data_IF_007579403135
#
_entry.id   IF_007579403135
#
_cell.length_a   1.000
_cell.length_b   1.000
_cell.length_c   1.000
_cell.angle_alpha   90.00
_cell.angle_beta   90.00
_cell.angle_gamma   90.00
#
_symmetry.space_group_name_H-M   'P 1'
#
loop_
_entity.id
_entity.type
_entity.pdbx_description
1 polymer ?
#
# COMPACT_ATOMS: atom_id res chain seq x y z
N UNK A 1 -4.38 -3.28 -24.07
CA UNK A 1 -3.15 -3.98 -23.58
C UNK A 1 -2.15 -2.61 -23.10
N UNK A 2 -1.99 -1.25 -23.57
CA UNK A 2 -0.99 -0.02 -23.20
C UNK A 2 -1.55 0.32 -21.65
N UNK A 3 -2.43 0.79 -21.81
CA UNK A 3 -2.88 1.61 -20.33
C UNK A 3 -3.10 0.90 -18.87
N UNK A 4 -2.58 -0.50 -18.98
CA UNK A 4 -2.52 -1.36 -17.43
C UNK A 4 -0.67 -1.41 -17.76
N UNK A 5 0.26 -1.35 -18.47
CA UNK A 5 1.48 -1.13 -18.56
C UNK A 5 1.66 0.27 -17.46
N UNK A 6 1.07 1.14 -17.58
CA UNK A 6 1.30 2.59 -16.94
C UNK A 6 0.98 2.26 -15.80
N UNK A 7 -0.09 1.43 -14.98
CA UNK A 7 -0.45 1.69 -13.50
C UNK A 7 0.10 1.07 -12.79
N UNK A 8 0.93 -0.24 -13.35
CA UNK A 8 1.91 -1.00 -12.30
C UNK A 8 3.57 -0.08 -11.70
N UNK A 9 3.61 0.99 -13.31
CA UNK A 9 4.91 1.91 -12.93
C UNK A 9 4.40 3.18 -12.05
N UNK A 10 3.28 3.39 -12.07
CA UNK A 10 2.99 4.28 -10.90
C UNK A 10 2.86 4.11 -9.47
N UNK A 11 2.40 2.61 -9.35
CA UNK A 11 2.40 2.57 -8.28
C UNK A 11 3.53 1.65 -7.68
N UNK A 12 4.66 1.66 -8.75
CA UNK A 12 6.15 1.79 -8.48
C UNK A 12 6.75 2.35 -8.09
N UNK A 13 6.69 3.27 -8.93
CA UNK A 13 6.88 4.94 -8.54
C UNK A 13 6.43 5.97 -7.16
N UNK A 14 5.21 5.60 -6.71
CA UNK A 14 4.32 5.86 -5.55
C UNK A 14 5.04 4.51 -4.38
N UNK A 15 5.29 3.94 -4.51
CA UNK A 15 6.41 2.71 -3.58
C UNK A 15 7.52 3.83 -3.18
N UNK A 16 8.32 3.36 -4.45
CA UNK A 16 9.84 4.35 -3.95
C UNK A 16 9.57 5.29 -3.30
N UNK A 17 8.93 6.62 -4.08
CA UNK A 17 8.94 7.57 -3.27
C UNK A 17 8.12 7.72 -2.12
N UNK A 18 7.43 6.37 -1.73
CA UNK A 18 6.82 6.62 -0.19
C UNK A 18 7.81 6.09 0.80
N UNK A 19 8.50 4.61 0.41
CA UNK A 19 9.19 4.34 1.14
C UNK A 19 10.74 5.50 1.17
N UNK A 20 11.28 6.01 0.28
CA UNK A 20 12.13 7.22 0.84
C UNK A 20 11.55 8.32 1.91
N UNK A 21 10.45 8.65 1.98
CA UNK A 21 9.89 9.99 2.77
C UNK A 21 9.76 8.88 4.07
N UNK A 22 9.37 7.69 4.31
CA UNK A 22 9.09 6.81 5.36
C UNK A 22 10.26 7.06 5.91
N UNK A 23 11.28 6.69 5.42
CA UNK A 23 12.86 6.82 5.79
C UNK A 23 13.50 7.89 6.63
N UNK A 24 13.36 9.15 5.72
CA UNK A 24 13.11 10.16 6.10
C UNK A 24 12.50 10.50 7.89
N UNK A 25 11.15 10.39 7.46
CA UNK A 25 10.36 10.39 8.76
C UNK A 25 11.16 9.93 9.92
N UNK A 26 11.08 8.09 9.83
CA UNK A 26 11.78 7.83 10.90
C UNK A 26 13.01 7.98 11.41
N UNK A 27 13.87 8.83 10.48
CA UNK A 27 14.87 9.06 11.13
C UNK A 27 14.96 10.37 11.31
N UNK A 28 13.79 11.40 11.86
CA UNK A 28 13.89 12.47 11.91
C UNK A 28 14.00 13.23 11.40
N UNK A 29 14.54 13.28 10.23
CA UNK A 29 15.06 14.24 9.44
C UNK A 29 14.87 15.13 8.74
N UNK A 30 13.39 14.24 8.32
CA UNK A 30 12.08 14.95 7.49
C UNK A 30 10.63 15.34 7.92
N UNK A 31 10.15 16.04 8.42
CA UNK A 31 8.86 16.32 8.66
C UNK A 31 8.16 16.76 7.35
N UNK A 32 7.25 15.70 6.30
CA UNK A 32 6.57 16.44 5.57
C UNK A 32 5.11 17.24 6.17
N UNK A 33 5.08 17.91 5.50
CA UNK A 33 4.18 19.13 6.32
C UNK A 33 2.60 18.73 5.52
N UNK A 34 1.56 19.02 5.68
CA UNK A 34 0.27 18.55 5.37
C UNK A 34 0.34 18.41 3.47
N UNK A 35 1.14 19.75 3.10
CA UNK A 35 1.12 19.46 1.21
C UNK A 35 1.79 18.18 0.91
N UNK A 36 2.20 17.33 1.50
CA UNK A 36 3.30 16.58 1.06
C UNK A 36 2.60 15.23 1.33
N UNK A 37 1.98 15.18 2.59
CA UNK A 37 1.37 14.06 3.40
C UNK A 37 0.18 13.73 2.92
N UNK A 38 -0.70 14.93 2.22
CA UNK A 38 -2.29 14.47 1.43
C UNK A 38 -1.90 13.78 0.05
N UNK A 39 -1.13 13.84 -0.61
CA UNK A 39 -1.24 13.21 -2.40
C UNK A 39 -0.59 11.86 -2.18
N UNK A 40 0.73 11.81 -0.70
CA UNK A 40 0.51 10.26 -0.70
C UNK A 40 -0.58 9.56 0.12
N UNK A 41 -1.16 10.16 0.89
CA UNK A 41 -2.08 9.53 1.23
C UNK A 41 -3.79 9.56 0.42
N UNK A 42 -3.82 10.24 -0.76
CA UNK A 42 -4.65 10.47 -1.93
C UNK A 42 -4.19 9.05 -2.72
N UNK A 43 -2.69 8.76 -2.69
CA UNK A 43 -2.72 7.49 -3.74
C UNK A 43 -2.77 6.74 -2.99
N UNK A 44 -2.58 6.21 -1.84
CA UNK A 44 -2.73 5.37 -1.16
C UNK A 44 -4.03 4.73 -1.01
N UNK A 45 -4.99 5.65 -1.27
CA UNK A 45 -6.20 5.21 -1.53
C UNK A 45 -7.02 4.47 -3.14
N UNK A 46 -6.17 5.44 -3.56
CA UNK A 46 -6.42 5.23 -4.94
C UNK A 46 -5.53 3.72 -5.05
N UNK A 47 -4.35 3.43 -4.45
CA UNK A 47 -3.59 2.20 -4.65
C UNK A 47 -4.78 0.55 -4.23
N UNK A 48 -5.44 1.36 -2.63
CA UNK A 48 -6.17 0.75 -2.14
C UNK A 48 -7.62 0.07 -2.98
N UNK A 49 -8.55 1.41 -3.64
CA UNK A 49 -9.79 1.40 -4.20
C UNK A 49 -9.49 0.27 -5.34
N UNK A 50 -7.94 0.13 -6.51
CA UNK A 50 -7.82 -0.14 -7.31
C UNK A 50 -7.48 -1.69 -6.84
N UNK A 51 -6.82 -1.96 -5.61
CA UNK A 51 -6.61 -3.48 -5.60
C UNK A 51 -7.69 -4.33 -5.01
N UNK A 52 -8.71 -3.43 -4.64
CA UNK A 52 -9.85 -4.00 -3.73
C UNK A 52 -10.80 -4.38 -5.07
N UNK A 53 -10.90 -3.49 -5.94
CA UNK A 53 -11.53 -3.64 -7.29
C UNK A 53 -11.32 -5.04 -7.85
N UNK A 54 -9.76 -5.50 -7.98
CA UNK A 54 -8.51 -6.23 -9.16
C UNK A 54 -9.46 -7.49 -8.14
N UNK A 55 -9.37 -7.76 -6.64
CA UNK A 55 -9.29 -9.09 -5.78
C UNK A 55 -11.05 -8.98 -6.16
N UNK A 56 -12.12 -8.14 -6.07
CA UNK A 56 -13.51 -8.30 -6.50
C UNK A 56 -13.73 -8.86 -8.05
N UNK A 57 -12.71 -8.43 -8.77
CA UNK A 57 -13.24 -9.31 -9.86
C UNK A 57 -12.62 -10.27 -9.96
N UNK A 58 -11.23 -10.46 -9.12
CA UNK A 58 -10.92 -11.93 -9.53
C UNK A 58 -11.78 -13.51 -9.14
N UNK A 59 -12.61 -12.48 -7.69
CA UNK A 59 -13.37 -13.48 -7.15
C UNK A 59 -14.74 -13.99 -7.87
N UNK A 60 -15.11 -12.67 -8.63
CA UNK A 60 -16.67 -12.76 -9.15
C UNK A 60 -16.10 -13.54 -10.13
N UNK A 61 -14.91 -13.50 -11.31
CA UNK A 61 -14.84 -14.89 -12.25
C UNK A 61 -14.13 -16.13 -12.45
N UNK A 62 -14.20 -16.19 -10.45
CA UNK A 62 -13.95 -17.99 -10.21
C UNK A 62 -14.93 -18.52 -10.15
N UNK A 63 -15.13 -19.24 -11.08
CA UNK A 63 -16.12 -20.44 -10.92
C UNK A 63 -16.13 -21.32 -9.27
N UNK A 64 -15.26 -21.09 -8.89
CA UNK A 64 -14.76 -22.06 -7.63
C UNK A 64 -14.64 -21.21 -6.09
N UNK A 65 -15.23 -19.93 -6.01
CA UNK A 65 -14.80 -18.89 -4.85
C UNK A 65 -13.39 -19.30 -4.25
N UNK A 66 -12.46 -18.33 -4.81
CA UNK A 66 -10.87 -18.59 -4.71
C UNK A 66 -10.88 -18.09 -3.01
N UNK A 67 -10.15 -18.42 -2.44
CA UNK A 67 -9.87 -17.89 -0.77
C UNK A 67 -8.79 -16.82 -1.53
N UNK A 68 -8.92 -15.52 -0.74
CA UNK A 68 -7.59 -14.82 -0.55
C UNK A 68 -6.26 -15.38 -0.64
N UNK A 69 -6.35 -16.17 -0.01
CA UNK A 69 -4.99 -16.70 0.10
C UNK A 69 -4.32 -17.20 -1.12
N UNK A 70 -5.48 -18.05 -1.72
CA UNK A 70 -5.62 -18.70 -3.64
C UNK A 70 -4.69 -17.55 -4.39
N UNK A 71 -5.06 -15.82 -4.57
CA UNK A 71 -5.01 -15.01 -5.13
C UNK A 71 -3.58 -14.80 -4.31
N UNK A 72 -3.40 -14.31 -3.20
CA UNK A 72 -2.02 -13.98 -3.19
C UNK A 72 -0.65 -15.35 -3.38
N UNK A 73 -1.09 -16.62 -3.37
CA UNK A 73 -0.20 -17.69 -4.41
C UNK A 73 -0.06 -17.16 -5.97
N UNK A 74 -0.70 -16.73 -6.82
CA UNK A 74 -0.51 -15.53 -7.69
C UNK A 74 0.67 -14.96 -7.98
N UNK A 75 1.18 -14.38 -6.79
CA UNK A 75 2.63 -13.72 -6.50
C UNK A 75 3.33 -14.49 -6.50
N UNK A 76 4.74 -14.23 -7.51
CA UNK A 76 6.05 -14.60 -7.25
C UNK A 76 6.36 -14.71 -5.53
N UNK A 77 6.76 -15.35 -5.16
CA UNK A 77 7.28 -16.25 -3.81
C UNK A 77 8.32 -14.90 -2.79
N UNK A 78 8.79 -14.06 -3.69
CA UNK A 78 9.68 -12.87 -3.10
C UNK A 78 8.70 -11.81 -2.71
N UNK A 79 7.68 -11.06 -4.07
CA UNK A 79 6.21 -10.64 -3.62
C UNK A 79 5.76 -10.52 -2.24
N UNK A 80 5.34 -11.97 -2.25
CA UNK A 80 4.78 -12.31 -1.02
C UNK A 80 4.66 -12.16 0.10
N UNK A 81 6.24 -12.37 0.40
CA UNK A 81 7.48 -11.92 1.10
C UNK A 81 7.56 -10.80 1.55
N UNK A 82 8.00 -9.90 0.83
CA UNK A 82 7.78 -8.39 0.94
C UNK A 82 6.52 -8.29 0.84
N UNK A 83 5.17 -8.28 0.60
CA UNK A 83 3.78 -7.68 1.13
C UNK A 83 3.37 -8.17 2.93
N UNK A 84 4.04 -9.68 3.04
CA UNK A 84 3.75 -10.49 4.66
C UNK A 84 5.37 -9.05 5.62
N UNK A 85 6.18 -8.68 4.79
CA UNK A 85 7.14 -7.87 5.53
C UNK A 85 6.44 -6.52 5.90
N UNK A 86 5.92 -5.63 4.73
CA UNK A 86 5.51 -4.73 5.15
C UNK A 86 4.37 -4.68 5.69
N UNK A 87 3.50 -5.79 6.05
CA UNK A 87 2.64 -5.78 6.81
C UNK A 87 2.56 -5.70 7.91
N UNK A 88 3.10 -6.70 8.53
CA UNK A 88 4.19 -6.67 9.46
C UNK A 88 4.60 -5.54 10.23
N UNK A 89 5.34 -5.17 9.42
CA UNK A 89 6.25 -3.62 9.71
C UNK A 89 5.36 -2.36 9.76
N UNK A 90 4.09 -2.53 8.92
CA UNK A 90 2.82 -1.21 8.93
C UNK A 90 2.41 -1.31 10.30
N UNK A 91 1.72 -2.67 10.58
CA UNK A 91 1.08 -3.33 12.48
C UNK A 91 1.99 -2.33 13.14
N UNK A 92 3.23 -3.06 13.28
CA UNK A 92 3.50 -2.49 14.13
C UNK A 92 4.48 -0.61 14.48
N UNK A 93 4.59 -0.39 13.08
CA UNK A 93 4.13 1.49 13.24
C UNK A 93 3.28 1.71 13.98
N UNK A 94 1.97 1.16 13.50
CA UNK A 94 0.52 1.55 13.48
C UNK A 94 0.13 1.71 15.44
N UNK A 95 1.06 0.43 16.18
CA UNK A 95 1.04 0.35 17.30
C UNK A 95 1.76 1.24 17.85
N UNK A 96 3.16 1.29 17.51
CA UNK A 96 3.49 2.44 18.13
C UNK A 96 3.49 3.87 18.13
N UNK A 97 2.64 4.10 16.99
CA UNK A 97 1.73 5.54 17.32
C UNK A 97 0.53 5.66 18.03
N UNK A 98 -0.27 4.31 18.17
CA UNK A 98 -1.21 4.18 19.52
C UNK A 98 -0.62 4.73 20.44
N UNK A 99 0.54 4.03 20.94
CA UNK A 99 1.68 4.08 22.30
C UNK A 99 2.01 5.45 22.62
N UNK A 100 1.98 6.48 21.85
CA UNK A 100 2.41 7.79 21.69
C UNK A 100 1.56 8.66 22.40
N UNK A 101 1.61 8.90 23.46
CA UNK A 101 0.69 9.83 24.16
C UNK A 101 0.64 11.15 23.47
N UNK A 102 0.10 11.75 22.47
CA UNK A 102 -0.45 12.52 21.41
C UNK A 102 -1.40 12.90 21.97
N UNK A 103 -1.29 13.85 23.34
CA UNK A 103 -2.63 14.88 23.97
C UNK A 103 -3.51 15.73 23.09
N UNK A 104 -3.50 15.12 21.79
CA UNK A 104 -4.55 16.15 20.89
C UNK A 104 -4.90 14.41 20.12
N UNK A 105 -6.41 14.50 20.43
CA UNK A 105 -7.39 13.30 19.69
C UNK A 105 -6.87 13.03 18.42
N UNK A 106 -7.58 11.58 17.45
CA UNK A 106 -7.86 11.32 16.49
C UNK A 106 -7.52 12.83 15.55
N UNK A 107 -8.51 13.33 15.79
CA UNK A 107 -9.30 14.22 15.22
C UNK A 107 -8.51 15.80 14.87
N UNK A 108 -7.07 15.69 15.40
CA UNK A 108 -6.42 17.02 15.18
C UNK A 108 -5.56 16.80 14.43
N UNK A 109 -5.93 17.62 13.03
CA UNK A 109 -4.91 17.86 11.80
C UNK A 109 -3.68 18.16 11.92
N UNK A 110 -3.04 18.67 13.15
CA UNK A 110 -1.68 18.84 13.04
C UNK A 110 -0.96 17.24 13.37
N UNK A 111 -0.58 16.58 12.50
CA UNK A 111 0.09 15.69 12.09
C UNK A 111 1.34 15.57 13.11
N UNK A 112 1.49 15.00 14.30
CA UNK A 112 2.50 14.85 15.38
C UNK A 112 3.75 13.76 14.40
N UNK A 113 4.73 13.80 14.84
CA UNK A 113 5.79 13.04 13.82
C UNK A 113 5.47 11.47 14.20
N UNK A 114 5.11 11.14 15.38
CA UNK A 114 4.23 9.39 15.56
C UNK A 114 3.26 9.06 14.94
N UNK A 115 2.17 9.98 14.83
CA UNK A 115 1.44 10.44 13.77
C UNK A 115 1.56 9.63 12.18
N UNK A 116 2.77 10.72 11.90
CA UNK A 116 3.05 10.79 10.25
C UNK A 116 3.96 9.65 10.30
N UNK A 117 4.61 8.93 10.95
CA UNK A 117 5.15 7.98 10.78
C UNK A 117 4.51 6.44 10.89
N UNK A 118 3.16 6.74 11.44
CA UNK A 118 2.23 5.43 11.53
C UNK A 118 1.68 5.36 9.83
N UNK A 119 1.43 6.59 9.76
CA UNK A 119 0.50 6.76 8.28
C UNK A 119 1.60 6.64 7.12
N UNK A 120 2.68 6.71 7.46
CA UNK A 120 3.62 6.37 6.33
C UNK A 120 3.78 5.31 5.99
N UNK A 121 4.23 4.35 6.78
CA UNK A 121 4.12 3.17 7.63
C UNK A 121 3.06 2.15 6.14
N UNK A 122 2.17 2.87 6.13
CA UNK A 122 0.43 2.42 5.24
C UNK A 122 0.84 3.17 3.52
N UNK A 123 1.46 3.95 3.71
CA UNK A 123 1.40 4.42 2.01
C UNK A 123 2.66 3.47 1.57
N UNK A 124 3.37 3.16 1.83
CA UNK A 124 4.25 1.88 1.75
C UNK A 124 3.80 0.68 1.43
N UNK A 125 3.18 0.03 2.28
CA UNK A 125 2.62 -1.39 1.96
C UNK A 125 0.96 -1.06 1.02
N UNK A 126 0.11 -0.01 1.04
CA UNK A 126 -0.86 0.07 0.18
C UNK A 126 -0.51 0.28 -1.34
N UNK A 127 1.09 0.86 -1.12
CA UNK A 127 1.42 1.45 -3.06
C UNK A 127 1.89 0.25 -3.51
N UNK A 128 2.45 -1.12 -2.62
CA UNK A 128 2.84 -2.00 -2.81
C UNK A 128 1.73 -3.13 -3.22
N UNK A 129 0.76 -3.18 -2.02
CA UNK A 129 -0.84 -3.57 -2.80
C UNK A 129 -1.30 -3.41 -3.87
N UNK A 130 -1.41 -2.55 -4.35
CA UNK A 130 -1.77 -1.56 -5.38
C UNK A 130 -0.59 -2.34 -6.62
N UNK A 131 0.83 -2.57 -6.45
CA UNK A 131 1.58 -3.13 -7.82
C UNK A 131 1.21 -4.76 -7.63
N UNK A 132 1.19 -5.28 -6.57
CA UNK A 132 0.62 -6.47 -6.69
C UNK A 132 -0.71 -7.13 -7.43
N UNK A 133 -1.55 -6.17 -6.98
CA UNK A 133 -2.80 -5.91 -7.67
C UNK A 133 -2.53 -6.02 -9.57
N UNK A 134 -1.91 -5.01 -9.65
CA UNK A 134 -1.51 -4.80 -11.06
C UNK A 134 -1.21 -6.18 -11.41
N UNK A 135 -0.31 -6.53 -11.11
CA UNK A 135 0.70 -7.57 -11.36
C UNK A 135 -0.25 -8.88 -11.71
N UNK A 136 -1.03 -9.27 -10.78
CA UNK A 136 -2.11 -10.35 -11.31
C UNK A 136 -2.64 -9.95 -11.97
N UNK A 137 -3.51 -8.83 -12.16
CA UNK A 137 -4.20 -8.86 -13.75
C UNK A 137 -3.80 -8.65 -14.71
N UNK A 138 -2.72 -8.38 -14.94
CA UNK A 138 -1.64 -8.63 -15.91
C UNK A 138 -1.60 -9.70 -16.14
N UNK A 139 -1.22 -11.00 -15.01
CA UNK A 139 -1.19 -12.31 -15.54
C UNK A 139 -1.97 -13.39 -16.17
N UNK A 140 -3.67 -13.05 -14.95
CA UNK A 140 -5.02 -12.86 -15.90
C UNK A 140 -4.95 -12.56 -17.40
N UNK A 141 -4.84 -11.43 -17.71
CA UNK A 141 -4.99 -10.87 -18.59
C UNK A 141 -4.69 -11.11 -19.67
N UNK A 142 -3.61 -12.17 -19.64
CA UNK A 142 -2.37 -13.28 -20.94
C UNK A 142 -2.90 -14.46 -20.90
N UNK A 143 -3.60 -14.95 -20.10
CA UNK A 143 -3.94 -16.39 -20.15
C UNK A 143 -4.80 -16.27 -21.12
N UNK A 144 -4.50 -17.09 -22.96
CA UNK A 144 -5.16 -17.37 -23.62
C UNK A 144 -6.35 -18.03 -23.38
N UNK A 145 -8.11 -17.46 -23.24
CA UNK A 145 -9.06 -18.23 -23.19
C UNK A 145 -9.68 -19.36 -24.69
#
# INVERSE_FOLDING_TARGET
MKNKLRIDLIFIAGFCLSLFLHLLIVTMTFHPGNVLSMPFTAGMLIAWLYASRTIKDIYNDSENNLSFKSILFKLPQTQRYILLFLTFYAIINFITTLSAESGNGWVDLNLSHDKLRGISGFWILFYAIGYAAAHIEKQIGKSPG
#
